data_IF_512628733091
#
_entry.id   IF_512628733091
#
_cell.length_a   1.000
_cell.length_b   1.000
_cell.length_c   1.000
_cell.angle_alpha   90.00
_cell.angle_beta   90.00
_cell.angle_gamma   90.00
#
_symmetry.space_group_name_H-M   'P 1'
#
loop_
_entity.id
_entity.type
_entity.pdbx_description
1 polymer ?
#
# COMPACT_ATOMS: atom_id res chain seq x y z
N UNK A 1 29.48 44.42 -6.66
CA UNK A 1 28.32 44.07 -6.92
C UNK A 1 28.26 42.56 -6.62
N UNK A 2 27.72 41.93 -5.43
CA UNK A 2 27.80 39.93 -5.37
C UNK A 2 26.31 39.91 -5.68
N UNK A 3 26.04 38.76 -6.65
CA UNK A 3 24.82 38.02 -7.07
C UNK A 3 24.49 36.78 -6.00
N UNK A 4 23.71 36.83 -5.05
CA UNK A 4 23.41 35.72 -4.72
C UNK A 4 23.03 34.62 -5.27
N UNK A 5 24.21 34.10 -5.06
CA UNK A 5 24.07 32.52 -5.58
C UNK A 5 23.36 31.46 -4.63
N UNK A 6 22.54 30.87 -4.80
CA UNK A 6 22.21 30.07 -3.39
C UNK A 6 23.17 28.73 -3.51
N UNK A 7 23.65 28.12 -2.12
CA UNK A 7 24.56 26.86 -2.41
C UNK A 7 23.52 25.73 -3.40
N UNK A 8 24.25 25.00 -3.88
CA UNK A 8 23.84 23.94 -3.96
C UNK A 8 23.96 22.41 -3.26
N UNK A 9 23.05 21.89 -2.69
CA UNK A 9 23.41 20.74 -1.35
C UNK A 9 23.75 19.67 -2.38
N UNK A 10 24.69 19.29 -2.42
CA UNK A 10 24.96 18.03 -2.90
C UNK A 10 25.79 17.05 -1.88
N UNK A 11 23.84 16.89 -1.07
CA UNK A 11 24.23 15.66 0.07
C UNK A 11 22.85 15.28 -0.30
N UNK A 12 22.08 14.56 -0.77
CA UNK A 12 21.12 13.54 -1.16
C UNK A 12 21.21 12.24 -1.73
N UNK A 13 22.17 11.93 -2.41
CA UNK A 13 22.27 10.64 -2.65
C UNK A 13 23.14 9.77 -1.59
N UNK A 14 21.97 8.86 -0.82
CA UNK A 14 22.16 7.96 -0.13
C UNK A 14 21.01 7.70 0.71
N UNK A 15 19.42 7.76 0.06
CA UNK A 15 18.73 7.47 0.27
C UNK A 15 18.60 5.85 0.05
N UNK A 16 19.26 4.76 0.35
CA UNK A 16 19.13 3.68 0.05
C UNK A 16 17.39 2.79 0.12
N UNK A 17 16.30 3.22 -0.26
CA UNK A 17 15.09 2.99 -0.47
C UNK A 17 15.62 1.52 -1.51
N UNK A 18 15.63 0.80 -0.34
CA UNK A 18 14.85 -0.57 -0.46
C UNK A 18 13.41 -0.48 -0.49
N UNK A 19 12.88 -0.74 -2.41
CA UNK A 19 11.86 -0.77 -2.37
C UNK A 19 11.31 -2.09 -0.93
N UNK A 20 10.27 -1.88 -0.38
CA UNK A 20 9.78 -3.28 0.26
C UNK A 20 9.25 -3.84 -1.42
N UNK A 21 10.29 -4.94 -1.32
CA UNK A 21 9.57 -5.92 -2.42
C UNK A 21 8.94 -6.76 -1.10
N UNK A 22 7.83 -6.36 -1.50
CA UNK A 22 6.31 -6.48 -1.19
C UNK A 22 6.36 -8.33 -1.57
N UNK A 23 7.24 -9.24 -1.35
CA UNK A 23 7.47 -10.05 -1.55
C UNK A 23 5.93 -11.34 -2.10
N UNK A 24 6.34 -12.02 -3.03
CA UNK A 24 4.96 -13.49 -2.71
C UNK A 24 5.02 -13.86 -1.51
N UNK A 25 5.58 -13.65 -0.25
CA UNK A 25 4.87 -14.28 0.85
C UNK A 25 4.50 -13.52 1.54
N UNK A 26 4.29 -11.72 1.45
CA UNK A 26 3.14 -11.28 1.39
C UNK A 26 1.72 -11.36 1.16
N UNK A 27 1.95 -11.84 -0.22
CA UNK A 27 0.91 -12.05 -0.74
C UNK A 27 0.11 -13.47 -0.38
N UNK A 28 1.14 -14.41 0.19
CA UNK A 28 0.82 -15.65 1.00
C UNK A 28 -0.11 -15.02 2.22
N UNK A 29 0.59 -14.14 3.05
CA UNK A 29 0.20 -14.03 3.87
C UNK A 29 -1.36 -13.14 4.36
N UNK A 30 -0.88 -12.38 2.92
CA UNK A 30 -2.70 -11.82 2.86
C UNK A 30 -4.01 -13.13 2.24
N UNK A 31 -2.96 -13.98 1.89
CA UNK A 31 -4.13 -15.07 1.79
C UNK A 31 -4.51 -16.21 3.17
N UNK A 32 -4.36 -15.55 4.37
CA UNK A 32 -4.47 -16.03 5.08
C UNK A 32 -5.80 -16.33 5.28
N UNK A 33 -6.52 -17.02 4.54
CA UNK A 33 -8.06 -16.86 4.91
C UNK A 33 -8.55 -16.98 6.20
N UNK A 34 -9.60 -16.12 6.78
CA UNK A 34 -10.02 -16.40 8.25
C UNK A 34 -10.94 -17.46 7.92
N UNK A 35 -11.19 -18.57 8.63
CA UNK A 35 -11.64 -19.77 8.88
C UNK A 35 -13.45 -19.79 9.02
N UNK A 36 -13.74 -18.68 8.88
CA UNK A 36 -15.17 -18.17 8.86
C UNK A 36 -15.41 -16.86 8.74
N UNK A 37 -16.18 -16.59 7.82
CA UNK A 37 -17.14 -14.95 7.91
C UNK A 37 -16.80 -14.54 8.88
N UNK A 38 -15.98 -13.18 9.15
CA UNK A 38 -16.38 -12.59 10.63
C UNK A 38 -17.40 -11.23 10.15
N UNK A 39 -18.22 -11.48 11.42
CA UNK A 39 -19.66 -10.25 11.44
C UNK A 39 -19.23 -8.86 11.40
N UNK A 40 -20.01 -8.60 10.35
CA UNK A 40 -19.26 -6.91 9.57
C UNK A 40 -19.05 -5.84 11.08
N UNK A 41 -19.82 -6.08 12.17
CA UNK A 41 -19.71 -5.63 13.23
C UNK A 41 -18.41 -5.60 13.88
N UNK A 42 -18.36 -6.98 13.89
CA UNK A 42 -16.87 -7.01 14.37
C UNK A 42 -15.49 -6.67 13.80
N UNK A 43 -15.69 -6.70 12.59
CA UNK A 43 -15.08 -5.93 11.74
C UNK A 43 -14.71 -4.49 11.95
N UNK A 44 -15.33 -4.13 11.84
CA UNK A 44 -16.13 -2.26 11.88
C UNK A 44 -15.02 -2.21 13.75
N UNK A 45 -15.66 -2.74 14.31
CA UNK A 45 -14.82 -2.69 15.68
C UNK A 45 -13.83 -2.86 16.11
N UNK A 46 -12.55 -3.87 15.22
CA UNK A 46 -11.52 -4.13 15.19
C UNK A 46 -10.49 -2.73 14.48
N UNK A 47 -11.42 -2.59 12.93
CA UNK A 47 -10.63 -1.08 12.53
C UNK A 47 -10.96 0.24 13.07
N UNK A 48 -11.75 0.12 14.20
CA UNK A 48 -12.15 1.66 14.78
C UNK A 48 -11.23 1.56 16.29
N UNK A 49 -11.00 0.58 16.12
CA UNK A 49 -9.10 0.72 17.41
C UNK A 49 -7.70 0.90 16.50
N UNK A 50 -7.95 -0.57 15.28
CA UNK A 50 -7.00 0.10 14.86
C UNK A 50 -6.19 1.89 13.99
N UNK A 51 -7.46 2.07 14.08
CA UNK A 51 -7.71 3.69 13.55
C UNK A 51 -7.33 4.76 14.48
N UNK A 52 -7.68 4.71 15.57
CA UNK A 52 -7.37 5.23 17.39
C UNK A 52 -5.45 5.48 17.59
N UNK A 53 -5.04 4.14 16.91
CA UNK A 53 -3.85 3.70 16.81
C UNK A 53 -2.66 4.18 15.95
N UNK A 54 -1.93 5.43 16.25
CA UNK A 54 -0.93 5.64 15.38
C UNK A 54 -0.54 5.16 14.22
N UNK A 55 0.27 3.97 14.72
CA UNK A 55 1.39 3.29 14.34
C UNK A 55 0.62 1.74 13.50
N UNK A 56 -0.70 1.46 14.36
CA UNK A 56 -1.64 0.50 13.49
C UNK A 56 -2.12 0.86 12.44
N UNK A 57 -2.58 2.56 12.71
CA UNK A 57 -3.21 2.78 11.76
C UNK A 57 -2.51 3.60 10.60
N UNK A 58 -1.01 3.83 10.52
CA UNK A 58 -0.12 4.01 9.88
C UNK A 58 -0.35 2.44 8.93
N UNK A 59 -0.18 1.21 9.55
CA UNK A 59 0.23 0.17 8.72
C UNK A 59 -0.82 -0.86 7.94
N UNK A 60 -2.34 -0.73 8.58
CA UNK A 60 -2.82 -0.76 7.76
C UNK A 60 -3.12 -0.18 6.17
N UNK A 61 -3.14 1.50 6.92
CA UNK A 61 -3.06 2.14 5.07
C UNK A 61 -2.39 1.31 4.16
N UNK A 62 -0.80 1.17 4.69
CA UNK A 62 -0.12 0.38 4.04
C UNK A 62 -0.54 -0.48 3.32
N UNK A 63 -1.27 -1.66 4.30
CA UNK A 63 -1.67 -2.39 3.40
C UNK A 63 -2.90 -2.65 2.36
N UNK A 64 -4.02 -1.69 2.80
CA UNK A 64 -4.91 -0.91 2.04
C UNK A 64 -4.43 -0.55 1.02
N UNK A 65 -3.30 0.26 0.37
CA UNK A 65 -2.94 1.01 -0.25
C UNK A 65 -1.99 -0.30 -1.91
N UNK A 66 -1.11 -0.93 -0.67
CA UNK A 66 -0.64 -2.03 -1.35
C UNK A 66 -1.39 -3.14 -1.93
N UNK A 67 -2.66 -3.81 -1.01
CA UNK A 67 -2.99 -4.25 -1.81
C UNK A 67 -4.14 -4.09 -3.15
N UNK A 68 -4.52 -2.14 -3.00
CA UNK A 68 -5.49 -1.80 -3.93
C UNK A 68 -4.19 -1.89 -5.25
N UNK A 69 -3.33 -1.62 -4.94
CA UNK A 69 -1.97 -1.46 -6.37
C UNK A 69 -1.83 -2.94 -6.73
N UNK A 70 -1.81 -4.48 -5.82
CA UNK A 70 -1.87 -5.38 -6.23
C UNK A 70 -3.14 -5.89 -7.25
N UNK A 71 -4.39 -5.27 -6.56
CA UNK A 71 -5.78 -5.73 -7.61
C UNK A 71 -5.29 -5.01 -8.47
N UNK A 72 -5.33 -3.93 -8.92
CA UNK A 72 -4.84 -3.36 -10.39
C UNK A 72 -3.89 -3.65 -11.45
N UNK A 73 -3.19 -4.25 -10.99
CA UNK A 73 -2.01 -5.11 -11.31
C UNK A 73 -2.52 -6.43 -11.78
N UNK A 74 -3.15 -7.13 -11.06
CA UNK A 74 -3.82 -8.47 -11.50
C UNK A 74 -4.67 -8.26 -12.78
N UNK A 75 -5.78 -7.47 -12.64
CA UNK A 75 -6.44 -6.50 -13.68
C UNK A 75 -5.94 -6.50 -14.69
N UNK A 76 -4.91 -5.45 -14.74
CA UNK A 76 -4.01 -5.17 -16.19
C UNK A 76 -3.47 -6.90 -16.68
N UNK A 77 -3.26 -7.30 -15.96
CA UNK A 77 -2.44 -8.99 -16.38
C UNK A 77 -3.60 -9.49 -17.09
N UNK A 78 -5.02 -9.60 -16.46
CA UNK A 78 -5.91 -10.63 -16.72
C UNK A 78 -6.58 -10.34 -18.02
N UNK A 79 -6.67 -8.66 -18.36
CA UNK A 79 -7.10 -8.16 -19.25
C UNK A 79 -5.93 -8.22 -20.47
N UNK A 80 -5.00 -8.00 -19.80
CA UNK A 80 -3.73 -8.21 -21.74
C UNK A 80 -3.62 -9.99 -21.67
N UNK A 81 -4.04 -11.13 -20.88
CA UNK A 81 -4.31 -12.31 -21.19
C UNK A 81 -5.03 -11.91 -22.08
N UNK A 82 -6.48 -12.29 -21.33
CA UNK A 82 -7.65 -11.75 -22.32
C UNK A 82 -7.63 -11.23 -23.70
N UNK A 83 -6.99 -10.04 -24.10
CA UNK A 83 -6.10 -9.47 -25.06
C UNK A 83 -5.77 -10.00 -26.04
N UNK A 84 -5.25 -11.00 -25.25
CA UNK A 84 -3.71 -11.70 -26.13
C UNK A 84 -2.78 -10.98 -26.89
N UNK A 85 -1.97 -10.04 -25.90
CA UNK A 85 -1.44 -9.14 -25.56
C UNK A 85 -0.01 -9.88 -26.04
N UNK A 86 1.26 -9.19 -26.64
CA UNK A 86 2.61 -9.67 -26.88
C UNK A 86 3.05 -10.23 -25.11
N UNK A 87 4.55 -11.01 -25.13
CA UNK A 87 4.99 -11.23 -24.02
C UNK A 87 5.58 -10.02 -23.67
N UNK A 88 6.15 -8.91 -24.22
CA UNK A 88 6.71 -8.01 -23.93
C UNK A 88 5.27 -7.11 -22.82
N UNK A 89 4.23 -7.23 -23.75
CA UNK A 89 3.95 -5.71 -22.70
C UNK A 89 2.88 -6.98 -20.62
N UNK A 90 2.81 -8.47 -20.90
CA UNK A 90 2.78 -9.00 -19.71
C UNK A 90 4.16 -8.73 -19.26
N UNK A 91 4.94 -8.98 -19.65
CA UNK A 91 6.27 -8.84 -18.48
C UNK A 91 6.36 -7.82 -18.39
N UNK A 92 6.46 -6.28 -18.39
CA UNK A 92 5.80 -4.71 -18.26
C UNK A 92 5.04 -4.72 -17.25
N UNK A 93 3.72 -5.46 -17.21
CA UNK A 93 2.81 -5.21 -16.34
C UNK A 93 3.22 -6.00 -14.97
N UNK A 94 3.97 -7.21 -15.21
CA UNK A 94 4.69 -7.96 -14.00
C UNK A 94 5.31 -7.19 -13.07
N UNK A 95 6.22 -6.62 -14.09
CA UNK A 95 7.80 -5.71 -13.42
C UNK A 95 7.21 -3.97 -12.95
N UNK A 96 5.80 -3.89 -13.23
CA UNK A 96 4.86 -2.76 -12.71
C UNK A 96 5.67 -2.53 -11.34
N UNK A 97 5.94 -1.39 -10.83
CA UNK A 97 6.01 -0.63 -9.74
C UNK A 97 5.14 0.28 -9.19
N UNK A 98 5.40 0.82 -8.19
CA UNK A 98 4.63 1.95 -6.99
C UNK A 98 5.11 3.31 -7.80
N UNK A 99 6.12 3.45 -8.59
CA UNK A 99 6.91 4.63 -9.27
C UNK A 99 6.08 4.30 -10.67
N UNK A 100 6.18 3.65 -11.16
CA UNK A 100 4.84 3.34 -12.39
C UNK A 100 3.95 3.63 -12.20
N UNK A 101 3.38 3.05 -11.27
CA UNK A 101 1.92 3.59 -10.87
C UNK A 101 1.60 5.16 -10.58
N UNK A 102 2.79 5.76 -9.59
CA UNK A 102 2.35 7.10 -9.64
C UNK A 102 2.44 7.79 -11.03
N UNK A 103 3.51 7.43 -12.12
CA UNK A 103 3.33 8.25 -13.02
C UNK A 103 1.98 7.84 -14.09
N UNK A 104 1.42 6.96 -14.27
CA UNK A 104 -0.13 6.58 -14.41
C UNK A 104 -0.78 7.33 -14.07
N UNK A 105 -1.20 7.09 -12.80
CA UNK A 105 -2.13 8.09 -12.18
C UNK A 105 -1.87 9.56 -12.59
N UNK A 106 -0.69 9.57 -12.47
CA UNK A 106 -0.11 11.77 -12.80
C UNK A 106 -0.32 12.22 -11.90
N UNK A 107 0.45 11.07 -10.12
CA UNK A 107 0.94 11.93 -9.01
C UNK A 107 2.26 12.04 -8.68
N UNK A 108 3.13 12.91 -7.78
CA UNK A 108 4.32 12.85 -7.54
C UNK A 108 4.71 11.77 -7.24
N UNK A 109 5.74 10.90 -7.34
CA UNK A 109 5.87 9.60 -6.67
C UNK A 109 6.18 9.69 -5.00
N UNK A 110 6.68 11.16 -4.31
CA UNK A 110 7.00 11.06 -3.17
C UNK A 110 5.37 11.48 -2.10
N UNK A 111 4.65 12.09 -3.27
CA UNK A 111 2.79 12.64 -2.78
C UNK A 111 2.49 11.19 -3.00
N UNK A 112 2.41 10.08 -3.51
CA UNK A 112 1.89 9.20 -3.86
C UNK A 112 2.43 8.17 -2.39
N UNK A 113 3.77 7.96 -2.58
CA UNK A 113 4.08 6.97 -1.19
C UNK A 113 3.62 7.77 -0.02
N UNK A 114 3.32 8.67 0.52
CA UNK A 114 3.00 9.66 1.58
C UNK A 114 1.17 8.67 1.55
N UNK A 115 0.53 9.19 0.83
CA UNK A 115 -0.39 8.38 0.44
C UNK A 115 -0.68 7.16 1.47
N UNK A 116 0.44 5.87 1.38
CA UNK A 116 0.66 4.93 2.30
C UNK A 116 0.55 4.64 3.83
N UNK A 117 1.58 6.25 4.12
CA UNK A 117 1.59 5.82 5.55
C UNK A 117 0.60 7.01 6.13
N UNK A 118 -0.39 7.44 5.38
CA UNK A 118 -1.59 8.33 5.78
C UNK A 118 -1.17 9.87 6.35
N UNK A 119 -0.18 10.23 5.03
CA UNK A 119 0.29 11.55 4.88
C UNK A 119 0.22 12.16 3.89
N UNK A 120 -0.73 11.77 2.99
CA UNK A 120 -1.27 12.00 1.53
C UNK A 120 -2.32 12.88 2.04
N UNK A 121 -2.31 13.35 0.65
CA UNK A 121 -3.50 15.22 1.33
C UNK A 121 -4.46 14.28 -0.06
N UNK A 122 -5.87 14.57 0.33
CA UNK A 122 -7.27 14.32 -0.17
C UNK A 122 -7.66 14.55 -1.81
N UNK A 123 -6.84 15.50 -2.05
CA UNK A 123 -6.81 15.45 -3.63
C UNK A 123 -6.21 14.58 -4.20
N UNK A 124 -5.13 14.19 -4.18
CA UNK A 124 -4.20 13.16 -4.39
C UNK A 124 -4.86 11.04 -4.28
N UNK A 125 -5.61 11.58 -2.73
CA UNK A 125 -6.50 10.23 -2.81
C UNK A 125 -7.43 10.45 -3.19
N UNK A 126 -8.42 11.19 -3.63
CA UNK A 126 -9.61 11.41 -4.58
C UNK A 126 -8.94 10.88 -5.86
N UNK A 127 -7.87 11.76 -6.48
CA UNK A 127 -7.70 11.19 -8.14
C UNK A 127 -6.99 9.46 -7.89
N UNK A 128 -6.51 9.29 -6.65
CA UNK A 128 -6.31 7.96 -6.75
C UNK A 128 -7.45 6.76 -6.51
N UNK A 129 -8.70 7.15 -6.13
CA UNK A 129 -9.72 6.15 -5.85
C UNK A 129 -10.62 6.18 -7.33
N UNK A 130 -10.52 7.33 -8.36
CA UNK A 130 -10.86 7.83 -9.63
C UNK A 130 -10.41 6.63 -10.43
N UNK A 131 -9.02 7.13 -10.37
CA UNK A 131 -8.21 6.01 -11.38
C UNK A 131 -8.67 4.41 -10.96
N UNK A 132 -8.76 4.03 -10.02
CA UNK A 132 -8.65 2.61 -9.42
C UNK A 132 -10.22 2.23 -9.83
N UNK A 133 -11.21 3.29 -9.59
CA UNK A 133 -12.48 2.85 -10.04
C UNK A 133 -12.83 2.39 -11.54
N UNK A 134 -12.39 3.95 -12.62
CA UNK A 134 -12.20 3.80 -13.62
C UNK A 134 -11.84 1.90 -14.24
N UNK A 135 -10.48 2.03 -13.86
CA UNK A 135 -10.05 0.50 -13.65
C UNK A 135 -10.51 -0.66 -12.77
N UNK A 136 -11.79 -0.59 -12.57
CA UNK A 136 -12.82 -1.66 -11.89
C UNK A 136 -12.06 -2.13 -10.66
N UNK A 137 -10.98 -1.32 -10.00
CA UNK A 137 -11.18 -1.49 -8.69
C UNK A 137 -11.69 -0.93 -7.56
N UNK A 138 -12.60 -1.39 -7.02
CA UNK A 138 -13.31 -0.49 -5.45
C UNK A 138 -12.74 -0.36 -4.48
N UNK A 139 -11.68 0.73 -4.37
CA UNK A 139 -10.84 1.33 -3.02
C UNK A 139 -11.74 1.15 -1.39
N UNK A 140 -13.23 1.41 -1.63
CA UNK A 140 -13.56 1.68 -0.83
C UNK A 140 -14.46 0.41 -0.10
N UNK A 141 -14.79 -0.73 -1.06
CA UNK A 141 -14.93 -2.13 -0.79
C UNK A 141 -13.68 -2.73 0.15
N UNK A 142 -12.34 -2.14 -0.60
CA UNK A 142 -10.92 -2.87 -0.07
C UNK A 142 -10.29 -2.76 1.47
N UNK A 143 -11.18 -1.69 1.61
CA UNK A 143 -10.68 -1.00 2.95
C UNK A 143 -11.66 -1.86 4.19
N UNK A 144 -12.64 -2.55 3.32
CA UNK A 144 -13.99 -3.46 4.73
C UNK A 144 -13.13 -4.92 4.29
N UNK A 145 -11.72 -5.28 3.47
CA UNK A 145 -11.53 -6.82 3.77
C UNK A 145 -11.13 -7.41 5.23
N UNK A 146 -11.66 -7.95 5.43
CA UNK A 146 -11.47 -9.00 6.62
C UNK A 146 -10.00 -9.89 6.75
N UNK A 147 -9.46 -9.70 5.97
CA UNK A 147 -7.87 -10.14 6.24
C UNK A 147 -6.78 -8.78 6.20
N UNK A 148 -7.25 -7.54 5.84
CA UNK A 148 -6.23 -6.51 5.97
C UNK A 148 -6.80 -5.65 6.92
N UNK A 149 -8.06 -5.95 7.62
CA UNK A 149 -8.58 -5.32 8.81
C UNK A 149 -7.37 -6.41 10.21
N UNK A 150 -7.95 -7.86 10.02
CA UNK A 150 -7.14 -8.64 10.78
C UNK A 150 -5.69 -8.74 10.48
N UNK A 151 -5.16 -8.55 9.76
CA UNK A 151 -3.57 -8.48 9.96
C UNK A 151 -3.22 -6.79 10.36
N UNK A 152 -3.92 -6.01 10.50
CA UNK A 152 -3.68 -4.72 11.13
C UNK A 152 -3.93 -4.94 12.38
N UNK A 153 -5.46 -5.15 12.77
CA UNK A 153 -5.80 -5.70 14.48
C UNK A 153 -4.41 -6.54 14.79
N UNK A 154 -4.11 -7.83 14.36
CA UNK A 154 -2.99 -8.68 14.96
C UNK A 154 -1.70 -7.68 15.05
N UNK A 155 -1.18 -7.03 14.14
CA UNK A 155 -0.34 -5.85 14.64
C UNK A 155 -0.51 -4.85 15.87
N UNK A 156 -1.59 -4.57 16.16
CA UNK A 156 -2.42 -3.50 17.18
C UNK A 156 -1.88 -4.77 18.53
N UNK A 157 -2.46 -5.68 18.02
CA UNK A 157 -2.06 -6.57 19.68
C UNK A 157 -0.86 -6.90 20.08
N UNK A 158 0.12 -6.90 19.30
CA UNK A 158 1.34 -7.15 19.19
C UNK A 158 1.92 -6.07 19.44
N UNK A 159 1.92 -4.90 18.95
CA UNK A 159 2.26 -3.47 19.46
C UNK A 159 1.57 -3.09 21.36
N UNK A 160 0.99 -3.41 21.39
CA UNK A 160 0.26 -3.81 22.99
C UNK A 160 1.19 -4.68 23.88
N UNK A 161 1.65 -5.36 23.03
CA UNK A 161 1.94 -6.46 24.07
C UNK A 161 3.66 -6.61 24.22
N UNK A 162 3.96 -6.73 25.20
CA UNK A 162 5.91 -5.88 25.72
C UNK A 162 6.60 -7.75 25.34
N UNK A 163 6.06 -8.37 24.56
CA UNK A 163 6.78 -9.85 23.86
C UNK A 163 7.79 -9.35 22.60
N UNK A 164 7.73 -7.97 22.15
CA UNK A 164 8.11 -7.91 20.78
C UNK A 164 8.89 -5.67 20.48
N UNK A 165 9.93 -6.09 20.87
CA UNK A 165 10.29 -5.00 19.98
C UNK A 165 9.84 -3.81 18.98
N UNK A 166 9.58 -3.03 18.84
CA UNK A 166 9.43 -2.39 17.32
C UNK A 166 10.75 -2.59 16.33
N UNK A 167 11.56 -2.99 16.61
CA UNK A 167 12.61 -3.50 15.49
C UNK A 167 12.16 -4.95 14.77
N UNK A 168 11.84 -5.70 15.91
CA UNK A 168 11.45 -7.25 15.36
C UNK A 168 10.03 -7.44 14.72
N UNK A 169 8.78 -6.28 15.12
CA UNK A 169 7.19 -6.23 14.70
C UNK A 169 7.62 -5.12 13.15
N UNK A 170 8.92 -4.67 12.78
CA UNK A 170 8.91 -3.83 11.50
C UNK A 170 9.11 -5.11 10.52
N UNK A 171 10.10 -6.40 11.29
CA UNK A 171 11.06 -7.30 10.50
C UNK A 171 9.46 -8.20 9.81
N UNK A 172 8.67 -8.13 11.35
CA UNK A 172 7.71 -9.35 10.91
C UNK A 172 6.26 -8.61 9.96
N UNK A 173 6.18 -7.14 10.12
CA UNK A 173 4.72 -6.98 9.37
C UNK A 173 4.87 -6.09 8.01
N UNK A 174 6.47 -5.23 7.84
CA UNK A 174 6.68 -4.41 6.77
C UNK A 174 8.01 -4.49 5.48
#
# INVERSE_FOLDING_TARGET
MNPRGRPKLAADEKGSYTPILVGEDVLKTLQISSEKPEEQAELKAKLTIVKEHPEASEYYWKLVFTYSFFVYKNRRMTDAIFERSDTMTLENIKKMNLKQLAEIVNIEYHNFKNMYSGRGNAKNLLQYQSFLYENGVNFISLQYMDTLINKAYSYYQLLKSDKYTSEELKNLFF
#
